data_IF_563840173548
#
_entry.id   IF_563840173548
#
_cell.length_a   1.000
_cell.length_b   1.000
_cell.length_c   1.000
_cell.angle_alpha   90.00
_cell.angle_beta   90.00
_cell.angle_gamma   90.00
#
_symmetry.space_group_name_H-M   'P 1'
#
loop_
_entity.id
_entity.type
_entity.pdbx_description
1 polymer ?
#
# COMPACT_ATOMS: atom_id res chain seq x y z
N UNK A 1 1.23 -43.60 49.36
CA UNK A 1 1.09 -42.09 49.68
C UNK A 1 2.11 -41.66 48.33
N UNK A 2 3.28 -42.63 47.26
CA UNK A 2 3.51 -41.79 46.50
C UNK A 2 3.08 -42.02 45.00
N UNK A 3 2.14 -42.12 44.42
CA UNK A 3 1.63 -42.67 43.42
C UNK A 3 0.52 -41.23 43.32
N UNK A 4 -0.28 -40.60 44.20
CA UNK A 4 -0.80 -39.79 44.61
C UNK A 4 -0.54 -38.51 44.56
N UNK A 5 0.66 -38.42 45.13
CA UNK A 5 1.59 -36.88 44.42
C UNK A 5 2.04 -36.92 43.33
N UNK A 6 2.90 -37.91 42.66
CA UNK A 6 3.21 -38.36 41.70
C UNK A 6 2.03 -37.49 40.37
N UNK A 7 0.74 -37.99 40.44
CA UNK A 7 -0.40 -38.13 39.93
C UNK A 7 -0.72 -36.30 39.71
N UNK A 8 -0.62 -35.99 41.14
CA UNK A 8 -0.97 -34.37 41.46
C UNK A 8 0.40 -33.38 40.88
N UNK A 9 1.13 -34.10 40.82
CA UNK A 9 2.49 -33.32 40.31
C UNK A 9 2.32 -33.23 38.51
N UNK A 10 2.27 -34.13 38.46
CA UNK A 10 1.77 -34.35 36.65
C UNK A 10 0.57 -33.85 36.19
N UNK A 11 -0.45 -33.49 37.22
CA UNK A 11 -2.06 -32.89 36.64
C UNK A 11 -1.52 -31.30 36.43
N UNK A 12 -0.63 -30.78 37.65
CA UNK A 12 -0.24 -29.63 37.86
C UNK A 12 0.65 -29.09 36.71
N UNK A 13 1.64 -29.95 36.24
CA UNK A 13 2.46 -29.88 35.33
C UNK A 13 2.28 -29.55 33.78
N UNK A 14 1.11 -29.98 33.50
CA UNK A 14 -0.09 -30.55 32.14
C UNK A 14 -0.65 -29.33 32.06
N UNK A 15 -1.10 -28.83 33.27
CA UNK A 15 -1.93 -27.57 33.27
C UNK A 15 -1.44 -26.07 33.01
N UNK A 16 0.35 -25.96 33.64
CA UNK A 16 1.31 -24.84 33.73
C UNK A 16 1.55 -25.45 32.27
N UNK A 17 1.99 -25.89 31.62
CA UNK A 17 2.63 -26.30 30.44
C UNK A 17 1.38 -25.95 29.11
N UNK A 18 0.16 -26.33 29.32
CA UNK A 18 -0.72 -25.45 28.60
C UNK A 18 -0.81 -23.90 28.35
N UNK A 19 -1.13 -23.40 30.21
CA UNK A 19 -0.64 -22.20 30.04
C UNK A 19 0.13 -21.13 29.36
N UNK A 20 1.21 -21.87 29.26
CA UNK A 20 2.57 -21.11 28.73
C UNK A 20 2.40 -21.12 27.00
N UNK A 21 1.77 -22.12 26.64
CA UNK A 21 1.62 -22.97 25.31
C UNK A 21 0.50 -21.85 24.85
N UNK A 22 -0.25 -21.59 25.35
CA UNK A 22 -1.70 -20.37 24.86
C UNK A 22 -1.03 -19.21 24.92
N UNK A 23 -0.05 -18.51 26.00
CA UNK A 23 0.80 -17.44 25.98
C UNK A 23 1.56 -17.44 24.70
N UNK A 24 1.92 -18.33 24.33
CA UNK A 24 3.09 -18.12 23.55
C UNK A 24 2.18 -18.09 22.07
N UNK A 25 1.08 -18.76 22.01
CA UNK A 25 0.48 -19.04 20.49
C UNK A 25 -0.60 -17.38 20.75
N UNK A 26 -0.65 -16.42 21.46
CA UNK A 26 -1.61 -15.90 21.70
C UNK A 26 -0.42 -14.48 21.48
N UNK A 27 0.51 -14.42 22.09
CA UNK A 27 1.74 -13.25 21.45
C UNK A 27 2.24 -13.22 20.00
N UNK A 28 2.30 -14.67 19.51
CA UNK A 28 2.89 -14.46 18.48
C UNK A 28 1.80 -14.76 17.17
N UNK A 29 0.27 -15.03 17.72
CA UNK A 29 -0.61 -14.53 16.50
C UNK A 29 -1.14 -13.08 16.80
N UNK A 30 -1.30 -12.05 17.88
CA UNK A 30 -1.20 -10.57 18.15
C UNK A 30 -0.20 -10.16 17.44
N UNK A 31 1.05 -10.70 17.53
CA UNK A 31 2.19 -10.45 16.77
C UNK A 31 2.22 -10.16 15.15
N UNK A 32 1.84 -11.57 14.88
CA UNK A 32 1.31 -11.43 13.48
C UNK A 32 0.06 -10.77 12.67
N UNK A 33 -1.33 -10.77 13.70
CA UNK A 33 -2.11 -10.08 13.29
C UNK A 33 -2.18 -8.52 13.47
N UNK A 34 -1.30 -7.99 14.66
CA UNK A 34 -0.97 -6.18 14.21
C UNK A 34 -0.05 -5.86 13.03
N UNK A 35 0.89 -6.85 12.68
CA UNK A 35 1.55 -7.05 11.50
C UNK A 35 1.00 -6.27 10.13
N UNK A 36 0.01 -7.52 10.23
CA UNK A 36 -0.88 -7.81 8.95
C UNK A 36 -2.21 -6.75 9.24
N UNK A 37 -2.54 -5.82 9.88
CA UNK A 37 -2.86 -5.04 10.09
C UNK A 37 -2.31 -3.79 9.61
N UNK A 38 -1.58 -3.66 10.52
CA UNK A 38 -0.31 -2.55 10.18
C UNK A 38 0.21 -2.03 8.69
N UNK A 39 -0.28 -3.62 8.02
CA UNK A 39 0.02 -3.38 6.30
C UNK A 39 -0.83 -3.44 5.55
N UNK A 40 -2.04 -3.64 6.34
CA UNK A 40 -3.51 -3.34 5.72
C UNK A 40 -4.51 -2.17 6.75
N UNK A 41 -3.35 -0.80 5.79
CA UNK A 41 -4.43 0.11 6.72
C UNK A 41 -5.53 0.47 5.93
N UNK A 42 -6.77 0.11 6.72
CA UNK A 42 -7.95 -0.05 5.98
C UNK A 42 -8.48 1.72 5.58
N UNK A 43 -7.90 2.46 6.20
CA UNK A 43 -7.93 3.57 5.66
C UNK A 43 -7.13 4.04 4.39
N UNK A 44 -6.66 3.42 4.16
CA UNK A 44 -5.42 3.89 2.95
C UNK A 44 -6.27 2.88 1.96
N UNK A 45 -6.93 2.06 2.00
CA UNK A 45 -7.53 1.15 1.32
C UNK A 45 -8.54 1.86 0.80
N UNK A 46 -9.46 2.57 1.88
CA UNK A 46 -10.71 3.43 1.53
C UNK A 46 -10.26 4.55 0.47
N UNK A 47 -9.21 5.70 1.15
CA UNK A 47 -8.44 6.52 0.33
C UNK A 47 -7.84 6.40 -0.87
N UNK A 48 -7.41 5.07 -1.54
CA UNK A 48 -7.52 4.93 -2.76
C UNK A 48 -8.60 5.30 -4.25
N UNK A 49 -10.02 5.53 -3.64
CA UNK A 49 -10.53 4.93 -4.35
C UNK A 49 -11.47 6.77 -5.07
N UNK A 50 -11.17 7.52 -4.74
CA UNK A 50 -11.66 8.85 -5.33
C UNK A 50 -10.31 10.18 -4.38
N UNK A 51 -9.85 10.74 -5.82
CA UNK A 51 -9.21 11.78 -5.65
C UNK A 51 -9.46 13.23 -6.70
N UNK A 52 -9.32 14.60 -6.87
CA UNK A 52 -9.38 15.48 -7.49
C UNK A 52 -8.31 15.39 -8.36
N UNK A 53 -8.50 16.36 -9.59
CA UNK A 53 -7.74 16.40 -10.29
C UNK A 53 -6.38 16.44 -10.65
N UNK A 54 -5.93 17.45 -9.15
CA UNK A 54 -5.24 18.26 -8.91
C UNK A 54 -4.11 17.39 -8.16
N UNK A 55 -4.66 16.55 -6.80
CA UNK A 55 -4.37 15.67 -6.22
C UNK A 55 -3.89 14.26 -6.88
N UNK A 56 -4.46 13.86 -7.66
CA UNK A 56 -3.95 13.01 -8.76
C UNK A 56 -3.13 13.01 -9.73
N UNK A 57 -2.43 13.97 -10.24
CA UNK A 57 -1.60 14.73 -10.94
C UNK A 57 -0.25 14.94 -9.93
N UNK A 58 -0.44 15.22 -8.35
CA UNK A 58 0.58 15.73 -7.60
C UNK A 58 1.32 13.84 -6.92
N UNK A 59 0.18 12.96 -6.58
CA UNK A 59 0.27 11.86 -6.92
C UNK A 59 1.26 11.00 -7.51
N UNK A 60 1.12 10.65 -9.02
CA UNK A 60 1.58 10.18 -9.97
C UNK A 60 3.12 10.76 -10.10
N UNK A 61 3.42 12.12 -9.71
CA UNK A 61 4.74 12.32 -9.37
C UNK A 61 5.75 11.19 -8.28
N UNK A 62 4.94 11.35 -7.40
CA UNK A 62 5.41 10.22 -6.17
C UNK A 62 5.48 8.73 -6.95
N UNK A 63 4.15 8.39 -7.40
CA UNK A 63 4.46 7.44 -8.18
C UNK A 63 5.78 6.85 -9.01
N UNK A 64 6.08 8.02 -9.79
CA UNK A 64 6.82 8.25 -10.92
C UNK A 64 8.38 7.90 -10.20
N UNK A 65 8.50 8.63 -9.15
CA UNK A 65 9.83 8.99 -8.69
C UNK A 65 10.30 7.25 -8.25
N UNK A 66 8.80 6.48 -7.65
CA UNK A 66 9.04 5.17 -6.70
C UNK A 66 9.43 4.08 -8.14
N UNK A 67 8.70 4.40 -8.97
CA UNK A 67 9.09 3.40 -10.56
C UNK A 67 10.41 4.07 -10.76
N UNK A 68 10.63 5.47 -11.11
CA UNK A 68 12.17 5.14 -11.42
C UNK A 68 12.98 4.69 -10.41
N UNK A 69 12.84 5.08 -9.38
CA UNK A 69 13.97 4.51 -8.46
C UNK A 69 14.33 3.35 -8.00
N UNK A 70 13.61 2.25 -9.19
CA UNK A 70 13.55 0.64 -9.00
C UNK A 70 13.11 0.18 -7.86
N UNK A 71 11.83 0.82 -7.47
CA UNK A 71 10.77 0.04 -6.69
C UNK A 71 10.28 -1.65 -6.87
N UNK A 72 9.99 -2.25 -6.35
CA UNK A 72 8.83 -3.36 -7.62
C UNK A 72 7.90 -2.95 -7.80
N UNK A 73 7.72 -3.70 -9.35
CA UNK A 73 6.33 -3.37 -10.16
C UNK A 73 5.16 -2.93 -9.06
N UNK A 74 3.89 -2.31 -8.98
CA UNK A 74 3.17 -1.60 -8.72
C UNK A 74 2.14 -1.42 -9.11
N UNK A 75 1.01 -1.62 -9.10
CA UNK A 75 -0.45 -1.40 -9.58
C UNK A 75 -1.21 -0.46 -8.73
N UNK A 76 -1.62 0.78 -8.83
CA UNK A 76 -2.80 2.02 -8.42
C UNK A 76 -3.42 1.78 -9.00
N UNK A 77 -4.94 2.33 -8.29
CA UNK A 77 -6.34 2.92 -8.90
C UNK A 77 -6.75 4.08 -8.31
N UNK A 78 -6.63 4.65 -9.39
CA UNK A 78 -7.09 6.08 -8.64
C UNK A 78 -8.81 6.56 -9.45
N UNK A 79 -9.23 6.59 -8.41
CA UNK A 79 -11.11 7.32 -9.39
C UNK A 79 -10.70 8.72 -9.25
N UNK A 80 -11.58 9.44 -10.14
CA UNK A 80 -11.20 10.58 -10.58
C UNK A 80 -13.04 11.47 -10.83
N UNK A 81 -13.74 12.12 -9.78
CA UNK A 81 -15.07 12.05 -9.61
C UNK A 81 -15.05 13.53 -10.19
N UNK A 82 -14.36 14.42 -10.85
CA UNK A 82 -14.75 15.52 -11.60
C UNK A 82 -14.91 15.53 -12.64
N UNK A 83 -15.10 15.97 -13.54
CA UNK A 83 -16.23 16.51 -14.93
C UNK A 83 -15.03 16.74 -15.52
N UNK A 84 -14.40 16.54 -17.09
CA UNK A 84 -13.16 17.16 -17.90
C UNK A 84 -12.13 16.07 -18.28
N UNK A 85 -11.39 16.35 -18.63
CA UNK A 85 -10.47 15.51 -19.23
C UNK A 85 -8.71 15.49 -18.86
N UNK A 86 -8.36 14.93 -18.63
CA UNK A 86 -6.73 14.88 -17.94
C UNK A 86 -5.75 14.61 -19.45
N UNK A 87 -5.20 15.42 -19.54
CA UNK A 87 -3.85 15.72 -20.69
C UNK A 87 -2.43 15.81 -20.33
N UNK A 88 -2.26 15.15 -21.36
CA UNK A 88 -0.42 14.73 -21.04
C UNK A 88 0.19 16.36 -20.28
N UNK A 89 -0.08 17.29 -20.54
CA UNK A 89 0.40 18.36 -20.07
C UNK A 89 -0.21 18.82 -18.69
N UNK A 90 -1.62 18.08 -18.54
CA UNK A 90 -1.72 18.52 -16.59
C UNK A 90 -1.14 17.22 -15.82
N UNK A 91 -0.47 16.34 -16.14
CA UNK A 91 0.27 15.03 -15.87
C UNK A 91 1.94 16.28 -15.18
N UNK A 92 2.56 16.60 -16.48
CA UNK A 92 3.58 16.87 -16.48
C UNK A 92 3.86 18.35 -15.29
N UNK A 93 2.39 19.59 -15.59
CA UNK A 93 2.32 20.29 -15.47
C UNK A 93 2.26 20.42 -13.16
N UNK A 94 1.66 19.08 -13.15
CA UNK A 94 1.89 19.12 -11.36
C UNK A 94 3.01 18.26 -11.04
N UNK A 95 3.71 17.45 -12.19
CA UNK A 95 4.64 16.90 -11.94
C UNK A 95 5.73 17.88 -11.90
N UNK A 96 5.94 19.13 -12.47
CA UNK A 96 7.04 19.87 -12.39
C UNK A 96 6.69 21.36 -11.22
N UNK A 97 5.15 20.91 -10.60
CA UNK A 97 5.08 21.61 -9.31
C UNK A 97 5.60 20.56 -8.15
N UNK A 98 5.76 19.69 -8.29
CA UNK A 98 6.30 19.12 -6.73
C UNK A 98 7.74 18.59 -7.30
N UNK A 99 7.97 18.31 -8.32
CA UNK A 99 9.81 18.38 -8.56
C UNK A 99 10.05 19.93 -8.89
N UNK A 100 10.73 20.53 -7.45
CA UNK A 100 11.81 21.54 -7.87
C UNK A 100 12.85 21.53 -8.79
N UNK A 101 13.05 20.65 -8.99
CA UNK A 101 13.89 20.57 -10.38
C UNK A 101 13.79 20.85 -11.63
N UNK A 102 14.51 22.05 -12.02
CA UNK A 102 14.29 22.52 -13.40
C UNK A 102 14.61 21.42 -14.67
N UNK A 103 15.40 20.30 -13.88
CA UNK A 103 15.81 19.65 -15.17
C UNK A 103 14.77 18.23 -15.11
N UNK A 104 13.26 18.40 -15.32
CA UNK A 104 12.47 17.34 -15.59
C UNK A 104 12.71 17.17 -17.26
N UNK A 105 13.76 16.16 -17.58
CA UNK A 105 14.30 15.68 -18.66
C UNK A 105 12.76 15.56 -19.39
N UNK A 106 12.26 15.66 -21.07
CA UNK A 106 11.79 15.69 -21.29
C UNK A 106 10.76 14.23 -21.43
N UNK A 107 9.70 13.74 -20.03
CA UNK A 107 9.34 12.24 -20.06
C UNK A 107 8.59 12.13 -21.27
N UNK A 108 8.92 11.23 -22.20
CA UNK A 108 8.21 10.63 -23.20
C UNK A 108 6.53 10.05 -22.44
N UNK A 109 5.90 10.75 -21.75
CA UNK A 109 4.86 10.32 -20.74
C UNK A 109 3.74 9.86 -22.23
N UNK A 110 4.01 8.56 -22.58
CA UNK A 110 3.37 8.06 -23.65
C UNK A 110 1.39 7.69 -22.91
N UNK A 111 0.32 9.08 -22.60
CA UNK A 111 -0.48 9.11 -22.51
C UNK A 111 -1.71 9.75 -23.35
N UNK A 112 -2.74 8.69 -23.65
CA UNK A 112 -3.57 9.41 -24.38
C UNK A 112 -4.49 10.63 -23.58
N UNK A 113 -5.45 11.16 -23.90
CA UNK A 113 -6.26 12.13 -22.85
C UNK A 113 -7.21 11.40 -22.72
N UNK A 114 -7.46 11.19 -21.13
CA UNK A 114 -8.65 10.19 -20.29
C UNK A 114 -9.52 11.45 -19.80
N UNK A 115 -10.92 11.18 -20.36
CA UNK A 115 -12.25 11.76 -20.21
C UNK A 115 -12.31 11.22 -18.44
N UNK A 116 -12.67 12.00 -17.91
CA UNK A 116 -13.17 12.13 -16.37
C UNK A 116 -14.26 12.62 -16.33
N UNK A 117 -15.28 11.92 -15.47
CA UNK A 117 -14.96 10.49 -13.93
C UNK A 117 -14.78 9.43 -15.03
N UNK A 118 -13.41 9.10 -14.19
CA UNK A 118 -13.21 7.38 -14.80
C UNK A 118 -12.41 7.07 -13.60
N UNK A 119 -11.75 6.01 -13.58
CA UNK A 119 -10.98 4.81 -13.02
C UNK A 119 -9.72 5.07 -13.69
N UNK A 120 -8.70 5.39 -13.08
CA UNK A 120 -7.30 5.38 -13.75
C UNK A 120 -6.27 4.69 -13.46
N UNK A 121 -5.75 3.57 -13.63
CA UNK A 121 -4.81 2.59 -13.33
C UNK A 121 -3.33 3.48 -14.14
N UNK A 122 -3.01 2.95 -12.49
CA UNK A 122 -1.11 3.37 -12.82
C UNK A 122 -0.36 2.03 -12.75
N UNK A 123 0.19 1.78 -13.66
CA UNK A 123 0.85 0.54 -13.44
C UNK A 123 2.80 1.03 -13.74
N UNK A 124 3.63 0.56 -12.55
CA UNK A 124 4.94 1.01 -12.96
C UNK A 124 5.55 -0.49 -13.43
N UNK A 125 5.76 -0.82 -14.10
CA UNK A 125 6.59 -2.17 -14.71
C UNK A 125 8.12 -2.05 -15.75
N UNK A 126 8.88 -2.75 -15.29
CA UNK A 126 10.02 -2.53 -15.80
C UNK A 126 11.07 -1.03 -15.70
N UNK A 127 10.50 -0.30 -14.52
CA UNK A 127 11.17 0.66 -14.48
C UNK A 127 10.41 2.09 -15.53
N UNK A 128 9.38 1.61 -16.12
CA UNK A 128 8.08 2.43 -16.66
C UNK A 128 6.89 2.67 -16.43
N UNK A 129 6.60 3.75 -16.29
CA UNK A 129 4.89 4.26 -14.98
C UNK A 129 3.71 4.14 -16.88
N UNK A 130 2.94 3.50 -16.66
CA UNK A 130 1.62 3.34 -17.69
C UNK A 130 0.78 3.93 -16.36
N UNK A 131 -0.58 4.44 -17.99
CA UNK A 131 -1.30 4.80 -17.36
C UNK A 131 -2.66 4.71 -17.92
N UNK A 132 -3.53 4.26 -17.65
CA UNK A 132 -4.84 3.60 -18.72
C UNK A 132 -6.31 3.92 -18.03
#
# INVERSE_FOLDING_TARGET
>A
METVELLVYLSIAVIAGTLIYGFLIDTDWQGASDSIEEGINPDDAAKTFTTDKRTFVTRIHEDWQACAYGRDPFTASYYIEEDGTITKEDVLLGVRKADKSSELREQDLNMDSIPIPKVILVECKDGSLIIT
#
